data_IF_287941687323
#
_entry.id   IF_287941687323
#
_cell.length_a   1.000
_cell.length_b   1.000
_cell.length_c   1.000
_cell.angle_alpha   90.00
_cell.angle_beta   90.00
_cell.angle_gamma   90.00
#
_symmetry.space_group_name_H-M   'P 1'
#
loop_
_entity.id
_entity.type
_entity.pdbx_description
1 polymer ?
#
# COMPACT_ATOMS: atom_id res chain seq x y z
N UNK A 1 13.16 -10.79 -34.32
CA UNK A 1 13.84 -10.10 -32.80
C UNK A 1 14.47 -10.78 -32.71
N UNK A 2 15.86 -10.37 -32.49
CA UNK A 2 16.95 -10.84 -32.02
C UNK A 2 16.89 -10.78 -30.91
N UNK A 3 17.62 -11.80 -30.06
CA UNK A 3 17.70 -12.16 -28.43
C UNK A 3 18.32 -10.79 -27.95
N UNK A 4 19.29 -10.11 -28.25
CA UNK A 4 19.37 -8.99 -27.62
C UNK A 4 18.48 -7.34 -27.67
N UNK A 5 17.62 -7.36 -28.35
CA UNK A 5 16.61 -6.55 -28.32
C UNK A 5 15.39 -7.02 -26.76
N UNK A 6 15.37 -8.40 -27.03
CA UNK A 6 14.85 -8.50 -25.67
C UNK A 6 15.51 -8.26 -23.97
N UNK A 7 16.54 -8.71 -24.26
CA UNK A 7 17.03 -8.26 -23.49
C UNK A 7 17.44 -6.97 -22.65
N UNK A 8 17.42 -6.21 -23.52
CA UNK A 8 17.89 -4.22 -23.55
C UNK A 8 16.54 -4.55 -22.82
N UNK A 9 15.40 -4.34 -23.59
CA UNK A 9 13.65 -4.13 -22.70
C UNK A 9 13.93 -4.43 -21.66
N UNK A 10 14.19 -5.66 -21.30
CA UNK A 10 13.67 -6.29 -19.80
C UNK A 10 14.77 -5.13 -18.47
N UNK A 11 15.79 -5.05 -19.37
CA UNK A 11 16.89 -4.05 -18.43
C UNK A 11 16.52 -2.89 -18.37
N UNK A 12 16.21 -2.28 -19.35
CA UNK A 12 15.23 -1.15 -19.24
C UNK A 12 13.49 -1.32 -18.26
N UNK A 13 13.23 -2.39 -18.33
CA UNK A 13 11.84 -2.26 -17.57
C UNK A 13 12.17 -2.61 -16.09
N UNK A 14 13.17 -3.40 -15.76
CA UNK A 14 13.67 -3.42 -14.25
C UNK A 14 14.21 -2.08 -14.13
N UNK A 15 14.75 -1.63 -14.70
CA UNK A 15 15.50 -0.23 -13.59
C UNK A 15 13.98 1.19 -13.61
N UNK A 16 13.22 0.97 -14.55
CA UNK A 16 11.98 1.96 -14.23
C UNK A 16 10.78 1.31 -13.09
N UNK A 17 11.09 -0.19 -12.76
CA UNK A 17 10.32 -0.93 -11.95
C UNK A 17 10.92 -0.37 -10.87
N UNK A 18 12.49 -0.47 -10.81
CA UNK A 18 13.16 -0.30 -9.10
C UNK A 18 13.17 0.96 -8.98
N UNK A 19 13.24 1.82 -9.58
CA UNK A 19 13.22 3.68 -9.14
C UNK A 19 11.59 3.94 -8.80
N UNK A 20 10.73 3.34 -9.53
CA UNK A 20 9.36 3.14 -9.33
C UNK A 20 8.86 3.16 -8.17
N UNK A 21 9.70 1.67 -7.63
CA UNK A 21 9.52 1.16 -6.15
C UNK A 21 9.98 2.33 -4.97
N UNK A 22 11.43 2.81 -5.31
CA UNK A 22 11.61 3.79 -4.19
C UNK A 22 10.59 5.13 -4.30
N UNK A 23 10.48 5.80 -5.04
CA UNK A 23 9.68 7.03 -5.16
C UNK A 23 8.35 6.58 -4.71
N UNK A 24 7.42 5.56 -5.05
CA UNK A 24 6.38 5.08 -4.20
C UNK A 24 6.23 4.73 -2.63
N UNK A 25 7.65 4.29 -2.16
CA UNK A 25 8.03 4.17 -0.83
C UNK A 25 7.83 5.28 -0.16
N UNK A 26 8.70 6.54 -0.81
CA UNK A 26 9.01 7.46 -0.13
C UNK A 26 7.90 8.68 0.02
N UNK A 27 6.99 8.27 -1.32
CA UNK A 27 5.70 9.06 -0.86
C UNK A 27 4.84 8.59 -0.14
N UNK A 28 4.66 7.23 0.31
CA UNK A 28 4.18 6.60 1.37
C UNK A 28 3.88 6.49 2.16
N UNK A 29 5.29 6.99 2.90
CA UNK A 29 6.06 7.55 4.04
C UNK A 29 5.49 8.47 4.59
N UNK A 30 5.63 10.10 3.43
CA UNK A 30 5.57 11.17 4.04
C UNK A 30 3.79 10.96 4.11
N UNK A 31 2.79 10.90 3.02
CA UNK A 31 1.49 11.09 2.96
C UNK A 31 1.05 9.96 4.23
N UNK A 32 1.68 9.24 4.41
CA UNK A 32 1.04 8.61 5.92
C UNK A 32 1.54 9.09 7.83
N UNK A 33 2.58 10.20 7.04
CA UNK A 33 3.04 11.11 8.37
C UNK A 33 1.94 12.13 8.38
N UNK A 34 1.97 12.51 7.02
CA UNK A 34 1.06 13.75 7.05
C UNK A 34 -0.59 13.79 7.61
N UNK A 35 -1.16 12.55 6.97
CA UNK A 35 -1.97 12.18 7.52
C UNK A 35 -2.35 11.68 9.16
N UNK A 36 -1.45 11.01 9.76
CA UNK A 36 -1.47 10.78 11.07
C UNK A 36 -1.27 12.28 11.60
N UNK A 37 -0.40 13.37 11.62
CA UNK A 37 0.00 14.53 12.05
C UNK A 37 -1.16 15.25 11.96
N UNK A 38 -2.28 15.51 10.74
CA UNK A 38 -3.11 15.99 10.62
C UNK A 38 -4.04 15.51 11.66
N UNK A 39 -4.56 14.41 11.41
CA UNK A 39 -5.56 13.92 12.86
C UNK A 39 -5.23 13.91 13.81
N UNK A 40 -4.27 13.81 14.11
CA UNK A 40 -3.63 14.64 16.03
C UNK A 40 -3.30 15.49 16.05
N UNK A 41 -3.55 16.69 15.07
CA UNK A 41 -3.50 17.92 15.12
C UNK A 41 -5.08 18.26 14.90
N UNK A 42 -5.95 17.77 14.91
CA UNK A 42 -7.50 17.98 14.66
C UNK A 42 -7.91 18.29 16.27
N UNK A 43 -8.48 19.08 16.43
CA UNK A 43 -9.02 19.62 17.82
C UNK A 43 -10.66 19.23 17.61
N UNK A 44 -11.30 18.62 16.59
CA UNK A 44 -12.99 17.82 16.03
C UNK A 44 -12.45 16.58 15.94
N UNK A 45 -12.86 15.76 16.50
CA UNK A 45 -12.87 14.53 16.15
C UNK A 45 -14.40 13.65 16.82
N UNK A 46 -15.07 13.21 16.05
CA UNK A 46 -16.51 13.01 16.31
C UNK A 46 -16.65 11.27 15.56
N UNK A 47 -17.43 10.56 16.81
CA UNK A 47 -17.48 9.64 15.99
C UNK A 47 -19.00 9.85 15.48
N UNK A 48 -19.24 9.27 14.28
CA UNK A 48 -20.79 9.16 13.74
C UNK A 48 -21.40 8.13 13.38
N UNK A 49 -22.61 7.93 12.92
CA UNK A 49 -23.12 6.38 12.41
C UNK A 49 -23.14 6.89 10.75
N UNK A 50 -22.46 6.30 10.13
CA UNK A 50 -22.39 6.02 9.17
C UNK A 50 -22.79 4.68 7.92
N UNK A 51 -23.94 4.96 7.14
CA UNK A 51 -24.21 3.88 6.00
C UNK A 51 -23.45 3.23 5.33
N UNK A 52 -23.32 2.00 5.26
CA UNK A 52 -22.82 0.98 4.06
C UNK A 52 -22.92 1.17 2.99
N UNK A 53 -23.08 1.59 2.20
CA UNK A 53 -23.22 1.95 0.78
C UNK A 53 -22.90 0.44 -0.40
N UNK A 54 -21.41 -0.35 0.21
CA UNK A 54 -21.26 -1.11 -0.35
C UNK A 54 -20.27 -1.87 1.14
N UNK A 55 -19.85 -3.37 0.23
CA UNK A 55 -19.09 -3.80 1.33
C UNK A 55 -18.53 -5.10 0.83
N UNK A 56 -17.39 -5.29 1.25
CA UNK A 56 -16.46 -6.67 0.97
C UNK A 56 -15.70 -7.31 1.89
N UNK A 57 -15.40 -8.73 1.89
CA UNK A 57 -14.95 -9.13 2.82
C UNK A 57 -14.02 -10.30 2.22
N UNK A 58 -12.96 -9.88 3.16
CA UNK A 58 -11.64 -11.03 2.45
C UNK A 58 -11.06 -11.59 3.50
N UNK A 59 -10.51 -13.01 3.46
CA UNK A 59 -9.73 -14.08 3.69
C UNK A 59 -8.34 -13.96 3.78
N UNK A 60 -7.64 -13.65 4.74
CA UNK A 60 -6.22 -13.76 4.81
C UNK A 60 -6.04 -14.94 5.47
N UNK A 61 -5.05 -16.35 4.84
CA UNK A 61 -4.43 -17.37 5.10
C UNK A 61 -3.37 -17.25 5.64
N UNK A 62 -3.26 -18.41 6.34
CA UNK A 62 -1.84 -18.68 6.48
C UNK A 62 -1.43 -19.86 5.91
N UNK A 63 -0.05 -20.24 5.96
CA UNK A 63 0.54 -21.46 5.11
C UNK A 63 0.07 -22.48 5.04
N UNK A 64 -0.62 -23.34 6.10
CA UNK A 64 -1.39 -24.22 6.63
C UNK A 64 -2.82 -24.17 5.38
N UNK A 65 -3.29 -22.89 5.21
CA UNK A 65 -4.53 -22.65 4.39
C UNK A 65 -5.57 -21.95 5.84
N UNK A 66 -5.57 -22.02 7.13
CA UNK A 66 -6.33 -21.84 7.58
C UNK A 66 -6.42 -20.26 7.91
N UNK A 67 -7.70 -19.73 7.95
CA UNK A 67 -7.82 -18.19 8.00
C UNK A 67 -7.35 -17.56 9.43
N UNK A 68 -6.55 -16.91 9.32
CA UNK A 68 -5.26 -16.03 10.42
C UNK A 68 -6.65 -14.72 10.65
N UNK A 69 -7.01 -14.21 9.59
CA UNK A 69 -7.69 -12.93 9.76
C UNK A 69 -9.14 -13.16 8.66
N UNK A 70 -9.80 -12.01 8.77
CA UNK A 70 -11.10 -11.70 7.92
C UNK A 70 -11.44 -10.29 8.20
N UNK A 71 -10.56 -9.49 7.01
CA UNK A 71 -10.93 -8.17 6.63
C UNK A 71 -11.89 -7.89 6.15
N UNK A 72 -12.87 -6.55 6.56
CA UNK A 72 -13.58 -6.19 6.46
C UNK A 72 -13.82 -4.89 5.67
N UNK A 73 -13.59 -4.65 4.55
CA UNK A 73 -13.94 -3.47 3.49
C UNK A 73 -15.39 -2.90 3.59
N UNK A 74 -15.95 -1.64 4.17
CA UNK A 74 -16.87 -0.96 3.95
C UNK A 74 -16.60 0.28 3.35
N UNK A 75 -17.53 0.35 1.88
CA UNK A 75 -17.81 2.07 1.48
C UNK A 75 -18.91 2.28 2.43
N UNK A 76 -18.29 3.61 3.06
CA UNK A 76 -19.62 4.10 3.92
C UNK A 76 -19.98 5.65 3.24
N UNK A 77 -20.92 6.10 3.72
CA UNK A 77 -21.63 7.79 3.19
C UNK A 77 -22.10 8.24 4.92
N UNK A 78 -21.67 9.13 5.04
CA UNK A 78 -21.81 9.74 6.15
C UNK A 78 -21.98 11.19 6.09
N UNK A 79 -22.84 12.13 7.20
CA UNK A 79 -23.33 13.12 7.26
C UNK A 79 -22.74 14.45 8.09
N UNK A 80 -21.83 15.18 8.13
CA UNK A 80 -21.12 16.05 9.14
C UNK A 80 -21.88 17.84 8.89
N UNK A 81 -22.10 18.26 10.03
CA UNK A 81 -22.44 19.44 9.53
C UNK A 81 -23.58 19.82 8.31
N UNK A 82 -24.10 18.85 7.56
CA UNK A 82 -25.43 18.61 6.75
C UNK A 82 -24.78 18.74 5.44
N UNK A 83 -23.24 18.22 5.06
CA UNK A 83 -22.47 17.82 3.98
C UNK A 83 -22.32 16.70 4.07
N UNK A 84 -22.76 15.71 3.32
CA UNK A 84 -22.08 14.19 2.79
C UNK A 84 -21.24 14.01 2.42
N UNK A 85 -20.19 12.77 2.76
CA UNK A 85 -18.68 12.78 2.85
C UNK A 85 -18.87 10.62 2.53
N UNK A 86 -18.50 10.84 1.47
CA UNK A 86 -17.86 8.88 1.10
C UNK A 86 -16.23 8.64 1.66
N UNK A 87 -16.03 7.42 2.60
CA UNK A 87 -15.09 6.56 2.61
C UNK A 87 -15.07 5.66 2.80
N UNK A 88 -13.91 4.95 2.94
CA UNK A 88 -13.15 3.47 3.52
C UNK A 88 -13.43 3.05 4.79
N UNK A 89 -13.94 2.36 4.87
CA UNK A 89 -13.23 1.98 6.65
C UNK A 89 -13.09 0.37 6.38
N UNK A 90 -11.97 -0.36 6.97
CA UNK A 90 -11.57 -1.77 7.45
C UNK A 90 -11.38 -2.11 8.29
N UNK A 91 -11.79 -2.43 8.93
CA UNK A 91 -12.07 -3.60 10.01
C UNK A 91 -10.94 -5.08 9.78
N UNK A 92 -10.20 -5.43 10.52
CA UNK A 92 -9.39 -6.93 10.11
C UNK A 92 -9.89 -7.67 11.80
N UNK A 93 -10.33 -8.58 11.58
CA UNK A 93 -10.77 -9.59 12.58
C UNK A 93 -9.85 -10.57 12.81
N UNK A 94 -9.22 -11.01 13.98
CA UNK A 94 -8.56 -12.30 13.65
C UNK A 94 -9.61 -13.59 13.87
N UNK A 95 -9.41 -14.26 13.91
CA UNK A 95 -10.16 -15.78 13.62
C UNK A 95 -10.16 -16.34 14.92
N UNK A 96 -9.46 -15.67 16.22
CA UNK A 96 -10.25 -16.31 17.35
C UNK A 96 -11.43 -15.50 18.13
N UNK A 97 -11.82 -14.06 17.00
CA UNK A 97 -12.19 -13.17 17.69
C UNK A 97 -14.01 -13.53 17.09
N UNK A 98 -14.62 -14.15 17.53
CA UNK A 98 -15.72 -14.61 16.85
C UNK A 98 -16.49 -13.81 17.37
N UNK A 99 -16.80 -12.59 18.48
CA UNK A 99 -18.13 -11.77 18.95
C UNK A 99 -17.88 -10.65 18.14
N UNK A 100 -16.32 -10.07 17.38
CA UNK A 100 -16.43 -9.01 16.46
C UNK A 100 -16.53 -9.54 15.08
N UNK A 101 -16.32 -11.19 14.39
CA UNK A 101 -16.30 -11.69 13.34
C UNK A 101 -17.99 -11.71 13.23
N UNK A 102 -18.62 -12.03 14.35
CA UNK A 102 -20.43 -12.60 14.41
C UNK A 102 -21.24 -10.91 14.13
N UNK A 103 -20.26 -9.86 14.66
CA UNK A 103 -20.82 -8.63 14.70
C UNK A 103 -21.19 -8.07 12.82
N UNK A 104 -19.56 -7.97 12.42
CA UNK A 104 -19.50 -7.43 11.17
C UNK A 104 -19.83 -8.77 10.14
N UNK A 105 -19.77 -10.08 10.61
CA UNK A 105 -20.90 -10.49 9.43
C UNK A 105 -22.52 -10.45 8.96
N UNK A 106 -22.63 -9.83 9.57
CA UNK A 106 -24.26 -9.38 9.98
C UNK A 106 -24.94 -8.38 9.30
N UNK A 107 -23.28 -7.30 8.98
CA UNK A 107 -23.47 -6.17 8.60
C UNK A 107 -23.94 -5.98 6.83
N UNK A 108 -24.90 -5.91 6.83
CA UNK A 108 -25.25 -5.59 5.20
C UNK A 108 -25.62 -4.01 4.87
N UNK A 109 -25.74 -3.70 3.75
CA UNK A 109 -25.32 -2.83 2.71
C UNK A 109 -27.02 -2.12 3.05
N UNK A 110 -26.93 -0.83 3.40
CA UNK A 110 -27.54 0.23 4.24
C UNK A 110 -27.68 0.00 5.68
N UNK A 111 -26.73 -0.48 6.24
CA UNK A 111 -27.08 -0.91 7.97
C UNK A 111 -25.80 0.89 8.24
N UNK A 112 -25.81 0.85 9.55
CA UNK A 112 -25.10 1.79 10.37
C UNK A 112 -23.68 1.30 11.21
N UNK A 113 -22.99 1.51 10.98
CA UNK A 113 -21.55 1.58 11.64
C UNK A 113 -21.34 2.72 12.25
N UNK A 114 -20.93 2.85 13.10
CA UNK A 114 -20.30 3.89 14.11
C UNK A 114 -18.64 3.73 13.60
N UNK A 115 -18.03 4.84 13.10
CA UNK A 115 -16.90 5.48 12.13
C UNK A 115 -16.41 7.02 13.27
N UNK A 116 -15.09 6.74 13.44
CA UNK A 116 -14.56 8.11 13.54
C UNK A 116 -14.02 9.04 12.81
N UNK A 117 -15.06 10.31 12.71
CA UNK A 117 -13.84 11.78 11.85
C UNK A 117 -13.42 12.20 12.42
N UNK A 118 -12.49 13.27 11.61
CA UNK A 118 -11.48 14.62 12.16
C UNK A 118 -11.93 15.09 11.22
N UNK A 119 -11.97 16.19 11.64
CA UNK A 119 -11.72 18.05 10.73
C UNK A 119 -10.13 17.73 10.60
N UNK A 120 -10.28 18.32 8.83
CA UNK A 120 -8.62 18.15 8.46
C UNK A 120 -8.34 19.83 8.47
N UNK A 121 -7.27 20.10 8.21
CA UNK A 121 -6.80 21.43 8.48
C UNK A 121 -7.29 22.50 7.10
N UNK A 122 -7.94 21.85 6.10
CA UNK A 122 -8.80 22.26 5.16
C UNK A 122 -10.12 22.83 5.67
N UNK A 123 -10.76 22.37 6.54
CA UNK A 123 -11.70 22.28 7.17
C UNK A 123 -12.91 21.06 6.78
N UNK A 124 -12.58 20.30 6.10
CA UNK A 124 -13.14 18.90 5.07
C UNK A 124 -13.28 18.03 6.29
N UNK A 125 -14.40 17.09 6.42
CA UNK A 125 -14.12 16.06 7.42
C UNK A 125 -13.32 14.39 6.90
N UNK A 126 -12.78 13.66 7.49
CA UNK A 126 -12.29 12.36 6.80
C UNK A 126 -12.35 11.50 7.62
N UNK A 127 -12.21 10.46 7.27
CA UNK A 127 -12.55 9.36 8.03
C UNK A 127 -10.97 9.03 8.95
N UNK A 128 -11.01 9.13 10.22
CA UNK A 128 -9.81 8.86 11.22
C UNK A 128 -8.89 7.45 10.02
N UNK A 129 -7.38 7.61 9.91
CA UNK A 129 -6.29 7.14 9.43
C UNK A 129 -6.42 5.86 10.04
N UNK A 130 -6.74 4.75 9.17
CA UNK A 130 -6.48 3.38 10.04
C UNK A 130 -5.04 2.71 9.68
N UNK A 131 -4.12 3.45 10.64
CA UNK A 131 -2.75 3.27 10.20
C UNK A 131 -2.42 1.96 10.75
N UNK A 132 -2.78 1.10 9.47
CA UNK A 132 -2.20 -0.34 9.50
C UNK A 132 -0.90 -0.10 9.28
N UNK A 133 -0.20 -0.19 10.87
CA UNK A 133 1.68 -0.23 10.67
C UNK A 133 2.17 -1.37 9.41
N UNK A 134 1.29 -1.77 8.76
CA UNK A 134 1.51 -3.06 7.36
C UNK A 134 1.98 -1.84 6.22
N UNK A 135 1.10 -0.93 6.11
CA UNK A 135 1.68 -0.32 5.15
C UNK A 135 3.12 0.48 5.28
N UNK A 136 3.00 1.24 6.49
CA UNK A 136 4.23 2.15 6.55
C UNK A 136 5.50 0.71 6.25
N UNK A 137 5.51 -0.02 6.91
CA UNK A 137 6.74 -1.39 6.96
C UNK A 137 6.61 -2.25 5.56
N UNK A 138 5.61 -1.73 4.61
CA UNK A 138 5.63 -2.21 2.97
C UNK A 138 6.02 -0.62 2.37
N UNK A 139 6.14 0.18 2.94
CA UNK A 139 6.93 1.57 2.38
C UNK A 139 8.36 1.45 2.32
N UNK A 140 8.85 1.32 3.60
CA UNK A 140 9.97 0.58 4.49
C UNK A 140 10.63 -0.57 3.55
N UNK A 141 9.90 -1.45 3.45
CA UNK A 141 10.40 -2.59 2.78
C UNK A 141 10.56 -2.48 1.04
N UNK A 142 9.71 -1.68 0.86
CA UNK A 142 9.95 -1.45 -0.59
C UNK A 142 11.39 -0.52 -0.63
N UNK A 143 11.74 0.22 -0.25
CA UNK A 143 12.84 1.16 -0.34
C UNK A 143 14.22 0.11 -0.48
N UNK A 144 14.32 -0.76 -0.14
CA UNK A 144 15.93 -1.32 0.25
C UNK A 144 15.44 -2.47 -0.68
N UNK A 145 14.14 -3.26 -0.85
CA UNK A 145 13.89 -3.88 -2.24
C UNK A 145 14.35 -3.27 -3.32
N UNK A 146 13.38 -1.53 -4.04
CA UNK A 146 14.12 -0.82 -5.08
C UNK A 146 15.69 -1.30 -5.56
N UNK A 147 16.47 -0.33 -4.38
CA UNK A 147 17.65 -0.80 -4.17
C UNK A 147 18.19 -1.22 -4.32
N UNK A 148 18.02 -2.62 -3.87
CA UNK A 148 18.78 -4.11 -4.74
C UNK A 148 18.41 -4.39 -6.01
N UNK A 149 17.67 -3.91 -6.47
CA UNK A 149 17.17 -4.19 -7.83
C UNK A 149 18.13 -3.20 -8.74
N UNK A 150 18.72 -2.10 -8.71
CA UNK A 150 19.38 -0.93 -8.92
C UNK A 150 20.93 -1.40 -8.64
N UNK A 151 21.19 -2.09 -7.51
CA UNK A 151 22.54 -2.60 -7.27
C UNK A 151 22.85 -3.77 -8.58
N UNK A 152 21.93 -5.24 -8.48
CA UNK A 152 22.09 -5.86 -9.35
C UNK A 152 22.83 -5.44 -10.44
N UNK A 153 21.83 -4.61 -10.87
CA UNK A 153 21.95 -3.83 -12.53
C UNK A 153 22.88 -2.91 -12.70
N UNK A 154 23.29 -2.37 -11.52
CA UNK A 154 25.11 -1.85 -11.90
C UNK A 154 25.92 -3.14 -12.21
N UNK A 155 25.62 -3.88 -11.16
CA UNK A 155 26.43 -4.87 -11.35
C UNK A 155 26.48 -5.90 -12.60
N UNK A 156 25.74 -5.96 -13.24
CA UNK A 156 25.37 -6.44 -14.75
C UNK A 156 26.44 -6.00 -15.55
N UNK A 157 25.64 -4.76 -15.73
CA UNK A 157 26.49 -3.66 -16.70
C UNK A 157 28.27 -3.27 -16.55
N UNK A 158 28.61 -3.11 -15.19
CA UNK A 158 30.12 -3.39 -14.74
C UNK A 158 30.40 -4.62 -15.38
N UNK A 159 29.83 -6.19 -15.42
CA UNK A 159 30.29 -7.43 -16.02
C UNK A 159 30.48 -7.29 -17.50
N UNK A 160 29.35 -6.84 -17.85
CA UNK A 160 29.12 -6.40 -19.35
C UNK A 160 30.16 -5.96 -20.37
N UNK A 161 30.86 -4.45 -19.83
CA UNK A 161 31.55 -4.04 -20.02
C UNK A 161 33.04 -4.28 -19.71
N UNK A 162 33.02 -5.31 -18.59
CA UNK A 162 34.30 -5.70 -18.52
C UNK A 162 34.61 -6.91 -19.79
N UNK A 163 33.34 -7.39 -20.03
CA UNK A 163 33.46 -8.80 -20.99
C UNK A 163 33.52 -8.06 -22.58
N UNK A 164 33.14 -6.88 -22.82
CA UNK A 164 33.54 -6.45 -24.22
C UNK A 164 34.93 -5.69 -23.75
N UNK A 165 35.79 -5.39 -22.75
CA UNK A 165 37.00 -4.84 -22.94
C UNK A 165 38.10 -5.91 -22.87
N UNK A 166 37.68 -7.08 -22.11
CA UNK A 166 38.72 -8.35 -22.56
C UNK A 166 38.48 -9.24 -23.86
N UNK A 167 37.45 -8.57 -24.76
CA UNK A 167 36.93 -9.38 -26.02
C UNK A 167 37.77 -8.58 -26.93
N UNK A 168 38.08 -7.31 -26.49
CA UNK A 168 38.53 -6.31 -27.62
C UNK A 168 40.00 -6.19 -27.52
N UNK A 169 40.29 -6.35 -26.60
CA UNK A 169 42.45 -6.81 -26.03
C UNK A 169 42.33 -7.99 -26.58
N UNK A 170 41.90 -9.39 -26.53
CA UNK A 170 42.32 -10.62 -27.18
C UNK A 170 42.41 -10.36 -28.51
N UNK A 171 41.67 -9.57 -29.52
CA UNK A 171 41.32 -9.43 -30.84
C UNK A 171 42.52 -8.45 -30.98
N UNK A 172 43.23 -7.65 -30.20
CA UNK A 172 44.54 -6.63 -30.49
C UNK A 172 46.34 -7.30 -30.61
N UNK A 173 45.69 -8.35 -29.88
CA UNK A 173 47.24 -9.40 -29.50
C UNK A 173 47.13 -10.30 -30.77
N UNK A 174 46.22 -10.62 -31.73
CA UNK A 174 46.12 -11.64 -33.01
C UNK A 174 46.92 -10.73 -34.24
#
# INVERSE_FOLDING_TARGET
MSKRNKDIKMTIFIMVAGIGLIVAGVIGIVTSRIDSREYKSSTDIRKISAVIIDFSTTNEKDDSGDVKYTTYEFKVSYVVDGKTYKGKYEERVWWNNYEKKYTYDKLRKGDTVDVEVYKTSKGDYKLSPEGSPVDFLLYCAAIPVGLFFVVIMICDIAKDNRKKKSENEMISEE
#
